data_IF_312793813983
#
_entry.id   IF_312793813983
#
_cell.length_a   1.000
_cell.length_b   1.000
_cell.length_c   1.000
_cell.angle_alpha   90.00
_cell.angle_beta   90.00
_cell.angle_gamma   90.00
#
_symmetry.space_group_name_H-M   'P 1'
#
loop_
_entity.id
_entity.type
_entity.pdbx_description
1 polymer ?
#
# COMPACT_ATOMS: atom_id res chain seq x y z
N UNK A 1 32.20 68.85 -13.48
CA UNK A 1 31.17 69.10 -14.88
C UNK A 1 30.91 67.49 -15.56
N UNK A 2 29.96 67.01 -14.63
CA UNK A 2 29.20 66.40 -16.06
C UNK A 2 28.09 66.48 -15.85
N UNK A 3 27.18 66.72 -17.27
CA UNK A 3 26.10 66.53 -17.66
C UNK A 3 25.13 64.83 -17.29
N UNK A 4 23.73 65.27 -16.73
CA UNK A 4 23.33 64.35 -16.61
C UNK A 4 22.54 64.03 -17.78
N UNK A 5 23.00 62.72 -18.42
CA UNK A 5 22.29 62.13 -19.50
C UNK A 5 20.90 61.89 -19.30
N UNK A 6 19.97 62.98 -19.33
CA UNK A 6 18.43 63.23 -19.58
C UNK A 6 18.07 62.05 -20.43
N UNK A 7 17.96 60.60 -19.89
CA UNK A 7 16.94 59.66 -20.52
C UNK A 7 16.08 59.97 -21.19
N UNK A 8 15.92 60.70 -22.43
CA UNK A 8 14.85 60.78 -22.87
C UNK A 8 13.38 60.10 -22.57
N UNK A 9 12.29 60.47 -22.12
CA UNK A 9 11.05 59.31 -22.01
C UNK A 9 10.66 58.75 -23.55
N UNK A 10 10.86 59.27 -24.95
CA UNK A 10 10.35 58.64 -25.52
C UNK A 10 11.16 57.06 -26.07
N UNK A 11 12.13 56.98 -25.74
CA UNK A 11 12.80 55.68 -25.30
C UNK A 11 12.20 54.41 -24.61
N UNK A 12 11.88 54.68 -23.91
CA UNK A 12 10.85 53.98 -22.66
C UNK A 12 9.56 53.87 -23.65
N UNK A 13 8.65 54.69 -23.77
CA UNK A 13 7.70 54.36 -25.21
C UNK A 13 7.72 53.39 -26.11
N UNK A 14 8.84 53.82 -26.38
CA UNK A 14 9.38 52.90 -27.94
C UNK A 14 9.09 51.79 -27.35
N UNK A 15 10.53 50.77 -26.82
CA UNK A 15 9.79 49.85 -26.30
C UNK A 15 8.85 48.93 -25.76
N UNK A 16 7.52 49.61 -25.16
CA UNK A 16 6.50 49.18 -24.99
C UNK A 16 5.44 49.08 -26.22
N UNK A 17 5.63 49.99 -27.31
CA UNK A 17 5.53 49.64 -28.77
C UNK A 17 5.98 48.24 -29.41
N UNK A 18 6.94 47.53 -28.51
CA UNK A 18 7.47 46.82 -29.28
C UNK A 18 7.17 45.47 -28.59
N UNK A 19 6.39 45.16 -27.50
CA UNK A 19 5.76 44.30 -26.85
C UNK A 19 4.36 44.25 -27.05
N UNK A 20 4.09 43.74 -28.57
CA UNK A 20 2.99 43.49 -29.58
C UNK A 20 2.50 42.04 -28.47
N UNK A 21 1.58 42.29 -27.32
CA UNK A 21 0.53 41.37 -27.03
C UNK A 21 0.45 40.61 -27.71
N UNK A 22 0.88 38.91 -28.19
CA UNK A 22 -0.16 38.22 -28.96
C UNK A 22 -0.97 38.27 -28.46
N UNK A 23 -2.19 38.55 -28.91
CA UNK A 23 -3.67 37.73 -29.10
C UNK A 23 -3.44 37.10 -29.76
N UNK A 24 -2.46 35.62 -29.73
CA UNK A 24 -2.66 34.40 -30.91
C UNK A 24 -3.88 33.57 -29.86
N UNK A 25 -5.27 33.57 -30.15
CA UNK A 25 -5.70 32.81 -29.81
C UNK A 25 -5.54 31.24 -30.44
N UNK A 26 -4.97 30.15 -29.06
CA UNK A 26 -4.47 28.56 -30.05
C UNK A 26 -5.60 28.27 -30.85
N UNK A 27 -5.71 28.20 -32.06
CA UNK A 27 -6.86 27.27 -32.82
C UNK A 27 -6.94 26.02 -32.35
N UNK A 28 -8.45 25.69 -31.81
CA UNK A 28 -8.97 23.83 -31.67
C UNK A 28 -8.58 23.21 -32.12
N UNK A 29 -7.57 22.13 -31.97
CA UNK A 29 -7.51 21.10 -33.12
C UNK A 29 -8.25 20.49 -33.81
N UNK A 30 -8.30 20.81 -35.07
CA UNK A 30 -9.45 20.83 -36.07
C UNK A 30 -9.40 18.64 -35.96
N UNK A 31 -9.08 18.32 -35.75
CA UNK A 31 -9.06 16.82 -35.14
C UNK A 31 -8.51 16.25 -33.99
N UNK A 32 -9.53 15.93 -33.49
CA UNK A 32 -9.67 15.17 -31.84
C UNK A 32 -8.61 14.33 -32.25
N UNK A 33 -7.69 13.64 -32.08
CA UNK A 33 -6.68 12.83 -31.11
C UNK A 33 -7.82 11.36 -31.36
N UNK A 34 -8.24 10.24 -32.27
CA UNK A 34 -9.33 9.05 -32.53
C UNK A 34 -8.34 8.06 -31.23
N UNK A 35 -8.91 8.31 -29.62
CA UNK A 35 -8.05 6.82 -28.78
C UNK A 35 -9.29 5.92 -29.29
N UNK A 36 -8.76 5.02 -29.67
CA UNK A 36 -9.39 3.46 -29.35
C UNK A 36 -9.34 3.35 -27.86
N UNK A 37 -10.05 2.84 -27.42
CA UNK A 37 -10.24 2.71 -26.01
C UNK A 37 -10.55 0.87 -25.95
N UNK A 38 -10.83 0.29 -27.44
CA UNK A 38 -10.94 -1.18 -26.76
C UNK A 38 -9.62 -1.83 -27.92
N UNK A 39 -8.66 -1.80 -27.36
CA UNK A 39 -7.47 -2.16 -27.09
C UNK A 39 -6.88 -3.53 -26.28
N UNK A 40 -6.82 -4.62 -26.53
CA UNK A 40 -6.69 -5.55 -25.52
C UNK A 40 -4.88 -5.32 -25.55
N UNK A 41 -4.40 -5.38 -24.22
CA UNK A 41 -2.96 -5.33 -23.91
C UNK A 41 -2.83 -6.85 -23.10
N UNK A 42 -1.72 -7.45 -23.25
CA UNK A 42 -1.03 -8.38 -22.41
C UNK A 42 -0.22 -7.70 -21.23
N UNK A 43 -0.63 -7.99 -19.85
CA UNK A 43 0.29 -7.26 -18.77
C UNK A 43 0.75 -8.68 -17.93
N UNK A 44 1.92 -8.19 -16.93
CA UNK A 44 1.79 -9.16 -15.44
C UNK A 44 0.33 -9.00 -15.40
N UNK A 45 0.21 -10.34 -14.33
CA UNK A 45 -0.73 -10.81 -13.63
C UNK A 45 -0.77 -11.38 -12.86
N UNK A 46 -1.32 -11.63 -11.33
CA UNK A 46 -1.32 -12.05 -10.68
C UNK A 46 -2.90 -12.72 -10.27
N UNK A 47 -3.29 -14.20 -10.05
CA UNK A 47 -4.27 -14.22 -9.85
C UNK A 47 -4.48 -14.89 -8.18
N UNK A 48 -5.16 -14.12 -7.26
CA UNK A 48 -4.88 -15.24 -6.20
C UNK A 48 -6.30 -16.10 -5.30
N UNK A 49 -5.85 -17.01 -4.86
CA UNK A 49 -7.36 -17.86 -4.40
C UNK A 49 -8.27 -17.21 -3.78
N UNK A 50 -8.17 -16.08 -3.41
CA UNK A 50 -8.97 -15.62 -2.58
C UNK A 50 -9.14 -14.06 -2.72
N UNK A 51 -10.16 -13.22 -2.26
CA UNK A 51 -10.50 -11.85 -2.37
C UNK A 51 -8.98 -10.88 -2.11
N UNK A 52 -8.30 -9.81 -2.78
CA UNK A 52 -6.98 -9.11 -2.22
C UNK A 52 -8.05 -7.73 -1.86
N UNK A 53 -7.47 -7.49 -0.65
CA UNK A 53 -7.81 -5.81 0.02
C UNK A 53 -6.89 -4.84 0.16
N UNK A 54 -5.37 -5.23 0.68
CA UNK A 54 -4.31 -4.08 0.44
C UNK A 54 -3.70 -4.64 -0.17
N UNK A 55 -2.24 -3.73 -1.03
CA UNK A 55 -1.12 -4.13 -1.71
C UNK A 55 0.24 -3.23 -1.02
N UNK A 56 1.20 -3.65 -0.53
CA UNK A 56 2.39 -2.51 -0.66
C UNK A 56 3.51 -3.39 -1.55
N UNK A 57 4.30 -2.30 -1.81
CA UNK A 57 5.55 -2.30 -2.59
C UNK A 57 6.65 -1.89 -1.66
N UNK A 58 7.67 -3.27 -1.26
CA UNK A 58 8.68 -2.87 -0.49
C UNK A 58 10.06 -3.84 -1.01
N UNK A 59 11.11 -3.47 -1.41
CA UNK A 59 12.50 -4.22 -1.55
C UNK A 59 11.93 -5.46 -2.42
N UNK A 60 11.91 -4.57 -3.31
CA UNK A 60 10.96 -5.22 -4.89
C UNK A 60 10.32 -6.58 -4.80
N UNK A 61 9.56 -6.39 -3.44
CA UNK A 61 8.78 -7.30 -3.42
C UNK A 61 7.39 -6.65 -3.40
N UNK A 62 6.06 -7.51 -3.81
CA UNK A 62 5.07 -6.86 -4.15
C UNK A 62 3.78 -7.78 -2.77
N UNK A 63 4.14 -7.37 -1.33
CA UNK A 63 2.94 -7.62 -0.61
C UNK A 63 1.40 -7.53 -0.77
N UNK A 64 0.62 -8.82 -0.76
CA UNK A 64 -0.44 -8.72 -0.70
C UNK A 64 -1.44 -9.38 0.16
N UNK A 65 -2.38 -8.53 0.52
CA UNK A 65 -3.25 -8.87 2.23
C UNK A 65 -4.50 -9.30 1.50
N UNK A 66 -4.75 -10.87 1.62
CA UNK A 66 -5.93 -11.18 1.07
C UNK A 66 -6.59 -12.16 2.02
N UNK A 67 -7.88 -12.49 1.35
CA UNK A 67 -8.59 -13.41 2.57
C UNK A 67 -7.85 -14.76 2.66
N UNK A 68 -7.19 -14.64 4.00
CA UNK A 68 -6.96 -15.98 4.65
C UNK A 68 -5.33 -16.04 4.65
N UNK A 69 -5.08 -15.16 3.84
CA UNK A 69 -3.42 -15.32 3.13
C UNK A 69 -3.04 -14.37 2.99
N UNK A 70 -1.31 -13.66 2.94
CA UNK A 70 -0.36 -12.63 2.39
C UNK A 70 0.19 -13.36 1.58
N UNK A 71 0.68 -12.97 -0.03
CA UNK A 71 1.00 -13.09 -0.92
C UNK A 71 2.37 -12.08 -0.73
N UNK A 72 2.93 -12.83 -1.48
CA UNK A 72 4.68 -11.70 -1.91
C UNK A 72 4.60 -12.47 -3.23
N UNK A 73 4.96 -11.43 -4.22
CA UNK A 73 5.48 -11.72 -5.30
C UNK A 73 6.39 -10.86 -5.81
N UNK A 74 7.24 -11.29 -6.90
CA UNK A 74 8.19 -10.21 -7.53
C UNK A 74 7.67 -9.24 -8.34
N UNK A 75 8.34 -7.92 -8.09
CA UNK A 75 8.24 -6.58 -8.58
C UNK A 75 8.08 -6.75 -10.03
N UNK A 76 8.58 -7.19 -10.59
CA UNK A 76 9.18 -7.47 -12.20
C UNK A 76 7.63 -8.26 -13.04
N UNK A 77 7.59 -9.45 -12.72
CA UNK A 77 6.46 -10.50 -13.05
C UNK A 77 5.58 -11.09 -12.38
N UNK A 78 5.32 -10.69 -11.19
CA UNK A 78 4.39 -10.84 -10.54
C UNK A 78 4.09 -12.31 -10.11
N UNK A 79 5.30 -13.14 -10.17
CA UNK A 79 5.06 -14.53 -9.81
C UNK A 79 5.34 -14.58 -8.37
N UNK A 80 4.06 -15.59 -7.83
CA UNK A 80 4.43 -16.02 -6.18
C UNK A 80 5.56 -16.22 -5.84
N UNK A 81 5.79 -16.06 -4.51
CA UNK A 81 7.26 -16.31 -4.45
C UNK A 81 7.23 -16.59 -2.94
N UNK A 82 6.38 -16.13 -2.33
CA UNK A 82 6.25 -16.72 -0.66
C UNK A 82 4.04 -16.63 -0.42
N UNK A 83 3.80 -17.16 0.76
CA UNK A 83 2.50 -17.27 0.77
C UNK A 83 2.69 -17.33 2.55
N UNK A 84 2.19 -16.90 3.04
CA UNK A 84 1.56 -16.94 4.64
C UNK A 84 -0.13 -17.13 4.94
N UNK A 85 -0.46 -18.13 5.44
CA UNK A 85 -1.89 -18.53 5.73
C UNK A 85 -2.51 -17.69 7.54
N UNK A 86 -2.88 -16.75 7.01
CA UNK A 86 -3.10 -16.05 8.15
C UNK A 86 -4.56 -16.52 8.77
N UNK A 87 -5.96 -17.62 7.97
CA UNK A 87 -6.88 -18.33 8.52
C UNK A 87 -7.04 -18.91 7.55
N UNK A 88 -8.30 -19.27 7.95
CA UNK A 88 -9.11 -19.72 8.87
C UNK A 88 -8.92 -19.54 9.93
N UNK A 89 -9.20 -18.30 10.98
CA UNK A 89 -9.06 -18.70 12.95
C UNK A 89 -10.39 -19.48 12.94
N UNK A 90 -10.17 -20.26 14.60
CA UNK A 90 -10.84 -20.36 15.57
C UNK A 90 -11.25 -19.52 16.16
N UNK A 91 -12.63 -18.92 15.93
CA UNK A 91 -12.95 -17.79 17.15
C UNK A 91 -13.59 -18.53 18.48
N UNK A 92 -13.34 -18.18 19.49
CA UNK A 92 -14.30 -18.45 20.83
C UNK A 92 -14.20 -17.72 22.06
N UNK A 93 -15.36 -17.51 22.78
CA UNK A 93 -15.16 -16.42 23.82
C UNK A 93 -13.95 -16.25 24.52
N UNK A 94 -13.69 -17.34 25.35
CA UNK A 94 -12.55 -17.75 25.75
C UNK A 94 -11.40 -17.43 25.10
N UNK A 95 -10.84 -17.15 23.99
CA UNK A 95 -10.21 -17.48 23.56
C UNK A 95 -9.63 -15.67 23.74
N UNK A 96 -8.38 -16.07 24.08
CA UNK A 96 -7.42 -14.52 23.89
C UNK A 96 -6.76 -14.16 22.70
N UNK A 97 -6.36 -13.04 22.76
CA UNK A 97 -5.95 -12.22 21.73
C UNK A 97 -4.44 -13.03 21.60
N UNK A 98 -3.57 -13.31 19.86
CA UNK A 98 -2.87 -14.31 20.01
C UNK A 98 -2.62 -15.36 20.94
N UNK A 99 -3.34 -16.04 20.99
CA UNK A 99 -3.27 -17.60 21.77
C UNK A 99 -3.98 -18.39 20.61
N UNK A 100 -3.20 -19.64 20.26
CA UNK A 100 -3.74 -21.00 19.85
C UNK A 100 -4.70 -21.38 20.24
N UNK A 101 -5.77 -21.15 19.76
CA UNK A 101 -7.56 -21.62 20.40
C UNK A 101 -7.43 -22.93 19.17
N UNK A 102 -6.71 -23.66 18.77
CA UNK A 102 -6.81 -24.46 17.48
C UNK A 102 -7.81 -25.98 18.25
N UNK A 103 -6.99 -26.09 19.45
CA UNK A 103 -7.52 -27.43 20.83
C UNK A 103 -8.94 -26.70 21.01
N UNK A 104 -9.51 -25.91 20.87
CA UNK A 104 -10.81 -25.41 21.08
C UNK A 104 -12.08 -25.76 20.41
N UNK A 105 -11.76 -26.47 19.45
CA UNK A 105 -12.61 -26.57 18.46
C UNK A 105 -13.97 -27.60 18.20
N UNK A 106 -12.99 -28.37 19.36
CA UNK A 106 -14.17 -29.64 19.86
C UNK A 106 -15.65 -29.00 20.65
N UNK A 107 -14.89 -27.61 21.35
CA UNK A 107 -16.09 -27.10 22.96
C UNK A 107 -16.99 -26.11 21.44
N UNK A 108 -17.93 -26.33 22.60
CA UNK A 108 -19.45 -25.39 22.24
C UNK A 108 -18.94 -24.07 22.36
N UNK A 109 -19.48 -23.47 21.01
CA UNK A 109 -19.35 -21.91 20.99
C UNK A 109 -17.68 -21.62 20.32
N UNK A 110 -17.23 -22.57 19.40
CA UNK A 110 -15.91 -22.19 18.54
C UNK A 110 -16.32 -22.34 17.25
N UNK A 111 -16.42 -21.08 16.51
CA UNK A 111 -16.39 -20.68 15.06
C UNK A 111 -15.56 -20.36 14.29
N UNK A 112 -14.94 -21.16 13.07
CA UNK A 112 -14.67 -20.46 11.86
C UNK A 112 -14.66 -19.27 11.43
N UNK A 113 -13.82 -18.83 11.52
CA UNK A 113 -13.59 -17.22 10.45
C UNK A 113 -12.83 -16.98 9.71
N UNK A 114 -13.13 -16.69 8.52
CA UNK A 114 -12.08 -16.01 7.94
C UNK A 114 -11.24 -14.96 8.48
N UNK A 115 -10.08 -15.16 8.00
CA UNK A 115 -9.63 -13.40 8.21
C UNK A 115 -9.17 -12.54 7.05
N UNK A 116 -10.18 -11.64 6.82
CA UNK A 116 -10.36 -10.56 6.35
C UNK A 116 -8.67 -9.73 6.51
N UNK A 117 -7.92 -9.37 6.17
CA UNK A 117 -6.39 -8.28 5.71
C UNK A 117 -7.11 -7.34 5.93
N UNK A 118 -7.23 -6.55 7.54
CA UNK A 118 -8.16 -5.00 7.21
C UNK A 118 -7.17 -3.61 7.50
N UNK A 119 -5.54 -4.29 7.57
CA UNK A 119 -4.75 -3.43 7.45
C UNK A 119 -3.06 -4.01 6.58
N UNK A 120 -2.18 -3.87 5.97
CA UNK A 120 -0.86 -4.06 5.63
C UNK A 120 0.04 -2.95 5.84
N UNK A 121 0.71 -3.00 6.31
CA UNK A 121 1.85 -2.22 6.94
C UNK A 121 3.67 -2.18 6.46
N UNK A 122 4.36 -1.71 6.57
CA UNK A 122 5.93 -1.29 6.39
C UNK A 122 6.20 -0.75 7.57
N UNK A 123 7.03 -0.86 8.59
CA UNK A 123 7.73 -0.22 8.94
C UNK A 123 9.55 -0.56 8.52
N UNK A 124 10.22 0.77 8.57
CA UNK A 124 11.39 0.99 8.26
C UNK A 124 12.59 1.32 9.33
N UNK A 125 11.57 1.97 10.45
CA UNK A 125 12.14 2.65 11.32
C UNK A 125 13.36 2.08 12.28
N UNK A 126 12.63 0.53 12.44
CA UNK A 126 13.46 -0.88 13.10
C UNK A 126 14.26 -1.52 11.94
N UNK A 127 14.24 -2.44 12.45
CA UNK A 127 14.81 -3.81 11.42
C UNK A 127 13.35 -3.75 10.39
N UNK A 128 13.21 -4.08 8.90
CA UNK A 128 12.46 -3.69 8.43
C UNK A 128 11.26 -5.39 8.86
N UNK A 129 10.25 -4.58 9.06
CA UNK A 129 8.73 -5.26 9.37
C UNK A 129 7.64 -5.42 8.48
N UNK A 130 7.19 -6.28 8.01
CA UNK A 130 5.67 -6.01 7.36
C UNK A 130 5.01 -6.68 8.73
N UNK A 131 3.67 -5.13 8.93
CA UNK A 131 2.52 -5.69 9.71
C UNK A 131 1.27 -5.65 9.42
N UNK A 132 0.76 -6.66 9.39
CA UNK A 132 -0.57 -7.64 8.97
C UNK A 132 -1.54 -7.15 10.05
N UNK A 133 -2.90 -6.38 10.06
CA UNK A 133 -4.12 -6.74 10.65
C UNK A 133 -5.26 -7.44 10.24
N UNK A 134 -5.81 -8.09 11.04
CA UNK A 134 -6.87 -8.62 10.59
C UNK A 134 -8.29 -8.42 11.26
N UNK A 135 -9.48 -9.20 10.38
CA UNK A 135 -10.99 -9.17 10.93
C UNK A 135 -10.87 -9.71 12.37
N UNK A 136 -10.52 -10.91 12.11
CA UNK A 136 -10.48 -11.70 14.08
C UNK A 136 -9.45 -11.65 14.65
N UNK A 137 -9.45 -12.05 15.52
CA UNK A 137 -8.79 -11.83 17.34
C UNK A 137 -8.85 -10.42 17.48
N UNK A 138 -10.43 -9.96 17.23
CA UNK A 138 -10.54 -8.53 18.10
C UNK A 138 -9.58 -7.28 17.56
N UNK A 139 -8.87 -7.51 15.81
CA UNK A 139 -7.90 -6.65 15.01
C UNK A 139 -6.80 -6.93 15.82
N UNK A 140 -6.64 -7.47 16.14
CA UNK A 140 -4.89 -7.80 16.47
C UNK A 140 -4.00 -7.84 15.83
N UNK A 141 -2.91 -6.91 15.58
CA UNK A 141 -1.83 -7.44 14.59
C UNK A 141 -0.83 -7.94 14.80
N UNK A 142 -0.42 -8.53 13.47
CA UNK A 142 1.27 -9.32 13.40
C UNK A 142 2.30 -8.40 13.01
N UNK A 143 3.50 -8.35 13.51
CA UNK A 143 5.26 -8.12 12.49
C UNK A 143 5.11 -9.14 12.19
N UNK A 144 5.72 -9.35 10.91
CA UNK A 144 6.80 -10.69 10.44
C UNK A 144 7.87 -9.80 9.83
N UNK A 145 9.10 -9.87 10.71
CA UNK A 145 10.69 -9.45 10.52
C UNK A 145 10.85 -9.71 8.91
N UNK A 146 11.61 -8.72 8.67
CA UNK A 146 11.75 -9.18 6.86
C UNK A 146 13.30 -9.09 6.99
N UNK A 147 13.82 -10.74 6.84
CA UNK A 147 15.34 -10.78 6.97
C UNK A 147 16.06 -9.70 5.77
N UNK A 148 17.25 -8.88 5.98
CA UNK A 148 17.63 -8.52 4.58
C UNK A 148 18.50 -9.35 3.57
N UNK A 149 18.02 -10.02 3.73
CA UNK A 149 18.92 -10.52 2.51
C UNK A 149 17.81 -12.14 1.66
N UNK A 150 16.41 -11.51 2.54
CA UNK A 150 15.81 -12.47 1.72
C UNK A 150 14.39 -12.10 1.81
N UNK A 151 13.88 -10.55 1.71
CA UNK A 151 12.60 -9.61 2.52
C UNK A 151 11.25 -10.65 2.49
N UNK A 152 11.38 -11.55 0.97
CA UNK A 152 10.02 -12.65 0.81
C UNK A 152 9.91 -13.44 1.89
N UNK A 153 10.55 -13.97 2.85
CA UNK A 153 10.40 -14.81 4.09
C UNK A 153 9.28 -13.51 4.96
N UNK A 154 8.32 -13.90 4.82
CA UNK A 154 7.37 -13.74 5.89
C UNK A 154 6.81 -14.84 7.13
N UNK A 155 7.80 -15.89 6.94
CA UNK A 155 6.96 -17.01 7.87
C UNK A 155 8.50 -17.29 9.07
N UNK A 156 9.39 -17.00 9.16
CA UNK A 156 10.81 -17.86 9.53
C UNK A 156 10.78 -16.59 11.04
N UNK A 157 10.09 -15.07 11.31
CA UNK A 157 10.17 -14.52 12.52
C UNK A 157 8.33 -13.66 12.38
N UNK A 158 7.33 -14.34 13.08
CA UNK A 158 6.10 -13.50 13.37
C UNK A 158 6.04 -13.54 14.63
N UNK A 159 5.53 -12.30 15.08
CA UNK A 159 4.97 -11.96 16.44
C UNK A 159 3.93 -11.42 16.18
N UNK A 160 2.93 -11.64 17.38
CA UNK A 160 1.72 -11.40 17.35
C UNK A 160 1.77 -10.25 18.88
N UNK A 161 1.07 -8.77 17.95
CA UNK A 161 1.38 -7.60 19.01
C UNK A 161 0.16 -7.31 20.01
N UNK A 162 0.28 -8.14 21.16
CA UNK A 162 -0.65 -8.07 22.12
C UNK A 162 -0.13 -8.62 23.47
N UNK A 163 -0.50 -7.33 24.54
CA UNK A 163 0.25 -7.27 25.61
C UNK A 163 -0.85 -7.25 26.59
N UNK A 164 -0.99 -8.44 27.94
CA UNK A 164 -1.91 -8.03 28.23
C UNK A 164 -2.61 -7.08 29.68
N UNK A 165 -1.16 -6.41 30.06
CA UNK A 165 -1.68 -5.76 30.94
C UNK A 165 -1.81 -3.97 30.04
N UNK A 166 -2.17 -3.71 29.05
CA UNK A 166 -3.16 -2.66 28.49
C UNK A 166 -4.10 -2.93 28.27
N UNK A 167 -5.01 -4.07 28.80
CA UNK A 167 -6.43 -4.48 28.79
C UNK A 167 -7.17 -3.88 30.38
N UNK A 168 -6.21 -4.18 31.43
CA UNK A 168 -6.59 -4.01 32.76
C UNK A 168 -7.02 -2.34 33.55
N UNK A 169 -5.72 -1.55 32.55
CA UNK A 169 -6.61 -0.35 32.79
C UNK A 169 -7.77 0.53 32.33
N UNK A 170 -8.54 -0.34 31.52
CA UNK A 170 -9.90 -0.13 30.89
C UNK A 170 -11.17 -0.50 31.47
N UNK A 171 -10.99 -1.09 32.82
CA UNK A 171 -12.42 -1.74 33.38
C UNK A 171 -12.65 -0.59 34.60
#
# INVERSE_FOLDING_TARGET
MKAPAALAPGIFVLLFTLVQRSHGECKEALVRSEMNVNMNYQLPNFTAETPIQHVILHGHHVYVGATNNIYVLNDTDLQKVAEYKTGPVLEHPDCFPCQDCSNKGNLSGGIWKDNINMALLIDTYYDDQLISCGSVNRGTCQRHVLPPHNPADIQSEVHCMFSPQADEESG
#
